data_IF_372933269769
#
_entry.id   IF_372933269769
#
_cell.length_a   1.000
_cell.length_b   1.000
_cell.length_c   1.000
_cell.angle_alpha   90.00
_cell.angle_beta   90.00
_cell.angle_gamma   90.00
#
_symmetry.space_group_name_H-M   'P 1'
#
loop_
_entity.id
_entity.type
_entity.pdbx_description
1 polymer ?
#
# COMPACT_ATOMS: atom_id res chain seq x y z
N UNK A 1 8.63 -2.90 -26.65
CA UNK A 1 7.91 -3.41 -26.57
C UNK A 1 7.59 -4.29 -24.64
N UNK A 2 8.99 -4.69 -24.44
CA UNK A 2 9.10 -5.04 -23.14
C UNK A 2 8.90 -4.07 -22.18
N UNK A 3 9.66 -3.09 -22.52
CA UNK A 3 10.04 -1.79 -21.69
C UNK A 3 8.51 -1.45 -21.42
N UNK A 4 7.54 -0.98 -22.31
CA UNK A 4 6.49 -0.44 -22.28
C UNK A 4 5.94 -1.19 -21.14
N UNK A 5 5.87 -2.95 -21.38
CA UNK A 5 5.29 -3.62 -20.04
C UNK A 5 5.44 -3.74 -19.15
N UNK A 6 6.83 -3.66 -18.85
CA UNK A 6 7.34 -3.49 -17.94
C UNK A 6 7.15 -2.38 -17.10
N UNK A 7 6.82 -1.02 -17.64
CA UNK A 7 6.49 0.23 -16.85
C UNK A 7 5.08 -0.03 -16.58
N UNK A 8 4.31 -0.17 -17.29
CA UNK A 8 2.67 -0.28 -16.99
C UNK A 8 2.54 -1.44 -15.65
N UNK A 9 3.34 -2.70 -15.60
CA UNK A 9 3.16 -3.63 -14.66
C UNK A 9 3.57 -2.56 -13.10
N UNK A 10 4.82 -2.50 -13.53
CA UNK A 10 5.49 -1.57 -12.11
C UNK A 10 4.26 -0.69 -11.80
N UNK A 11 3.89 0.23 -13.18
CA UNK A 11 2.66 1.31 -12.81
C UNK A 11 1.16 0.57 -11.55
N UNK A 12 0.78 -0.12 -12.28
CA UNK A 12 -0.20 -1.19 -11.88
C UNK A 12 0.34 -1.33 -10.58
N UNK A 13 1.19 -1.92 -9.98
CA UNK A 13 1.89 -2.76 -8.83
C UNK A 13 2.37 -1.43 -8.03
N UNK A 14 2.59 -0.42 -8.57
CA UNK A 14 2.55 0.68 -7.23
C UNK A 14 1.25 1.24 -7.06
N UNK A 15 0.04 1.54 -8.02
CA UNK A 15 -1.04 1.78 -8.03
C UNK A 15 -1.63 0.64 -6.78
N UNK A 16 -1.51 -0.19 -6.93
CA UNK A 16 -1.59 -1.47 -5.82
C UNK A 16 -1.37 -1.52 -4.20
N UNK A 17 -0.26 -1.08 -4.36
CA UNK A 17 0.41 -0.52 -2.80
C UNK A 17 -0.04 0.51 -2.40
N UNK A 18 -0.31 1.70 -3.02
CA UNK A 18 -0.72 2.98 -2.87
C UNK A 18 -2.23 2.96 -2.12
N UNK A 19 -3.20 2.29 -2.89
CA UNK A 19 -4.53 2.11 -2.35
C UNK A 19 -4.39 1.30 -1.33
N UNK A 20 -3.78 0.01 -1.20
CA UNK A 20 -3.58 -0.68 0.15
C UNK A 20 -2.71 0.22 1.27
N UNK A 21 -2.01 1.28 1.31
CA UNK A 21 -1.51 2.28 1.82
C UNK A 21 -2.84 3.31 2.66
N UNK A 22 -3.76 4.22 1.30
CA UNK A 22 -4.62 4.61 1.81
C UNK A 22 -6.22 3.50 2.97
N UNK A 23 -6.03 2.30 2.02
CA UNK A 23 -7.04 1.63 3.18
C UNK A 23 -6.62 1.36 4.56
N UNK A 24 -4.84 1.28 4.32
CA UNK A 24 -4.38 0.90 6.38
C UNK A 24 -4.89 3.16 6.66
N UNK A 25 -4.73 4.33 5.52
CA UNK A 25 -5.06 5.51 6.82
C UNK A 25 -6.79 5.31 6.74
N UNK A 26 -7.73 5.11 5.88
CA UNK A 26 -9.10 5.00 5.75
C UNK A 26 -9.45 4.00 7.14
N UNK A 27 -9.01 2.48 7.77
CA UNK A 27 -9.22 1.86 8.48
C UNK A 27 -8.72 2.32 9.55
N UNK A 28 -7.52 2.94 9.82
CA UNK A 28 -6.72 3.72 11.05
C UNK A 28 -7.04 4.81 11.57
N UNK A 29 -8.01 5.98 10.50
CA UNK A 29 -8.43 6.52 11.15
C UNK A 29 -9.96 5.93 11.66
N UNK A 30 -10.40 4.96 11.39
CA UNK A 30 -12.16 4.42 12.21
C UNK A 30 -12.25 3.90 13.19
N UNK A 31 -10.43 3.05 13.38
CA UNK A 31 -10.33 2.68 15.25
C UNK A 31 -10.32 4.19 15.78
N UNK A 32 -10.03 5.21 15.77
CA UNK A 32 -8.94 6.47 16.68
C UNK A 32 -10.54 7.41 16.73
N UNK A 33 -10.84 7.57 18.08
CA UNK A 33 -11.44 8.48 18.86
C UNK A 33 -11.13 9.82 17.89
N UNK A 34 -12.26 10.73 17.76
CA UNK A 34 -12.43 11.84 17.68
C UNK A 34 -11.05 13.08 18.10
N UNK A 35 -11.36 13.02 19.22
CA UNK A 35 -10.11 13.71 20.12
C UNK A 35 -8.33 13.13 19.49
N UNK A 36 -8.26 11.54 19.33
CA UNK A 36 -7.31 11.18 18.91
C UNK A 36 -6.97 11.48 17.59
N UNK A 37 -7.50 11.65 16.71
CA UNK A 37 -7.68 12.12 15.33
C UNK A 37 -7.14 13.77 15.36
N UNK A 38 -7.03 14.65 15.99
CA UNK A 38 -6.94 15.86 16.32
C UNK A 38 -5.21 15.98 17.01
N UNK A 39 -4.94 14.68 17.36
CA UNK A 39 -3.24 15.26 17.98
C UNK A 39 -2.50 14.19 16.90
N UNK A 40 -3.65 12.82 16.20
CA UNK A 40 -2.74 12.29 15.16
C UNK A 40 -3.48 12.16 13.89
N UNK A 41 -3.52 12.97 12.83
CA UNK A 41 -4.49 13.24 11.80
C UNK A 41 -4.83 11.96 10.85
N UNK A 42 -3.52 10.80 11.24
CA UNK A 42 -3.68 9.32 10.43
C UNK A 42 -4.52 8.18 11.15
N UNK A 43 -4.65 8.87 12.81
CA UNK A 43 -4.93 7.87 13.53
C UNK A 43 -4.34 6.37 13.50
N UNK A 44 -4.80 5.17 13.63
CA UNK A 44 -3.57 4.22 13.58
C UNK A 44 -3.37 3.62 12.53
N UNK A 45 -3.02 4.11 11.43
CA UNK A 45 -2.43 4.03 9.94
C UNK A 45 -1.21 2.80 10.48
N UNK A 46 -0.34 3.72 11.06
CA UNK A 46 0.96 3.20 10.91
C UNK A 46 1.24 1.57 11.84
N UNK A 47 0.71 1.62 12.50
CA UNK A 47 0.21 0.86 13.72
C UNK A 47 -0.42 -0.80 12.97
N UNK A 48 -1.20 -0.54 11.42
CA UNK A 48 -2.16 -1.73 11.52
C UNK A 48 -1.09 -1.64 9.08
N UNK A 49 -0.47 -0.81 9.16
CA UNK A 49 0.34 -0.59 7.76
C UNK A 49 1.02 -2.26 7.74
N UNK A 50 0.80 -2.84 6.85
CA UNK A 50 1.73 -4.03 6.20
C UNK A 50 3.51 -3.88 6.32
N UNK A 51 4.14 -3.94 6.53
CA UNK A 51 5.71 -4.06 6.66
C UNK A 51 6.39 -4.24 5.19
N UNK A 52 5.64 -5.07 4.68
CA UNK A 52 5.70 -5.67 3.08
C UNK A 52 5.16 -4.62 1.97
N UNK A 53 3.94 -4.09 2.37
CA UNK A 53 3.23 -3.42 1.22
C UNK A 53 3.84 -2.24 1.44
N UNK A 54 4.76 -1.14 2.07
CA UNK A 54 5.96 -0.28 2.35
C UNK A 54 7.02 -0.65 1.59
N UNK A 55 7.43 -2.07 1.64
CA UNK A 55 8.56 -1.97 1.03
C UNK A 55 8.38 -2.28 -0.81
N UNK A 56 7.38 -2.57 -0.82
CA UNK A 56 6.98 -3.06 -2.66
C UNK A 56 6.71 -1.94 -2.57
N UNK A 57 5.80 -0.82 -2.03
CA UNK A 57 6.15 0.21 -2.87
C UNK A 57 6.86 1.15 -3.26
N UNK A 58 7.81 1.27 -2.28
CA UNK A 58 9.25 1.82 -2.30
C UNK A 58 10.15 0.89 -3.37
N UNK A 59 10.33 -0.13 -3.89
CA UNK A 59 10.74 -1.17 -4.84
C UNK A 59 10.37 -0.62 -5.84
N UNK A 60 8.55 -0.65 -5.95
CA UNK A 60 8.24 0.11 -7.35
C UNK A 60 8.05 1.36 -7.97
N UNK A 61 8.13 2.23 -6.66
CA UNK A 61 8.30 3.73 -7.06
C UNK A 61 9.75 3.69 -7.69
N UNK A 62 11.11 3.08 -7.27
CA UNK A 62 12.25 3.06 -7.48
C UNK A 62 12.13 2.42 -9.01
N UNK A 63 11.69 1.11 -9.16
CA UNK A 63 11.91 0.31 -10.16
C UNK A 63 11.39 1.41 -11.22
N UNK A 64 9.81 1.94 -11.30
CA UNK A 64 9.30 3.00 -12.19
C UNK A 64 9.85 3.75 -12.70
N UNK A 65 10.80 4.47 -11.88
CA UNK A 65 11.75 6.03 -12.02
C UNK A 65 12.83 5.30 -12.90
N UNK A 66 13.32 3.79 -12.41
CA UNK A 66 14.26 3.70 -13.69
C UNK A 66 14.49 3.20 -14.74
N UNK A 67 12.94 2.38 -14.92
CA UNK A 67 12.58 2.01 -16.15
C UNK A 67 12.35 3.52 -17.10
N UNK A 68 12.08 4.48 -16.84
CA UNK A 68 11.70 5.76 -17.27
C UNK A 68 12.47 6.58 -17.55
N UNK A 69 13.54 6.33 -16.59
CA UNK A 69 15.10 7.19 -16.78
C UNK A 69 16.18 6.05 -17.99
N UNK A 70 15.51 4.87 -17.87
CA UNK A 70 16.73 4.48 -19.09
C UNK A 70 15.46 4.13 -20.48
N UNK A 71 14.42 5.01 -20.54
CA UNK A 71 14.11 5.10 -21.51
C UNK A 71 14.14 6.06 -22.01
N UNK A 72 14.11 7.12 -21.41
CA UNK A 72 15.10 8.61 -21.87
C UNK A 72 16.38 8.31 -22.13
N UNK A 73 17.20 7.70 -21.62
CA UNK A 73 18.70 7.53 -21.94
C UNK A 73 19.02 6.54 -22.70
N UNK A 74 18.05 5.73 -23.41
CA UNK A 74 18.93 4.48 -24.52
C UNK A 74 17.87 4.81 -25.77
N UNK A 75 16.55 5.18 -25.59
CA UNK A 75 15.42 4.97 -26.72
C UNK A 75 14.99 6.59 -26.73
N UNK A 76 15.50 7.90 -26.58
CA UNK A 76 15.86 9.01 -26.58
C UNK A 76 14.15 9.52 -26.04
N UNK A 77 13.94 11.16 -26.20
CA UNK A 77 13.49 11.62 -25.20
C UNK A 77 12.18 11.67 -25.82
N UNK A 78 11.40 11.57 -27.22
CA UNK A 78 10.12 10.87 -27.58
C UNK A 78 9.82 9.41 -26.92
N UNK A 79 10.55 8.78 -27.19
CA UNK A 79 9.99 7.35 -26.18
C UNK A 79 9.80 7.42 -25.10
N UNK A 80 11.20 8.04 -24.27
CA UNK A 80 10.80 8.21 -22.87
C UNK A 80 9.54 9.53 -22.09
N UNK A 81 9.21 9.98 -23.10
CA UNK A 81 7.97 10.97 -23.20
C UNK A 81 6.83 9.88 -23.41
N UNK A 82 6.48 8.77 -24.18
CA UNK A 82 5.31 8.30 -24.51
C UNK A 82 5.28 6.65 -23.48
N UNK A 83 6.44 6.65 -22.53
CA UNK A 83 6.55 5.91 -21.51
C UNK A 83 5.99 6.51 -20.09
N UNK A 84 6.15 7.52 -19.92
CA UNK A 84 5.66 8.41 -19.02
C UNK A 84 4.57 8.65 -19.23
N UNK A 85 3.92 8.92 -20.59
CA UNK A 85 2.68 8.95 -20.78
C UNK A 85 1.62 7.61 -20.41
N UNK A 86 2.25 6.08 -20.90
CA UNK A 86 1.67 5.11 -20.53
C UNK A 86 1.86 5.07 -19.08
N UNK A 87 2.81 5.36 -18.30
CA UNK A 87 2.74 4.81 -16.78
C UNK A 87 1.72 5.60 -16.44
N UNK A 88 1.29 7.06 -16.45
CA UNK A 88 0.46 7.89 -16.36
C UNK A 88 -1.17 7.38 -16.44
N UNK A 89 -1.18 6.98 -17.94
CA UNK A 89 -2.77 5.92 -17.84
C UNK A 89 -2.61 4.83 -17.34
N UNK A 90 -1.78 4.11 -16.72
CA UNK A 90 -2.04 2.93 -16.27
C UNK A 90 -2.16 2.83 -15.06
N UNK A 91 -1.37 3.91 -14.31
CA UNK A 91 -1.90 4.49 -12.65
C UNK A 91 -3.43 4.80 -12.75
N UNK A 92 -3.65 5.35 -13.71
CA UNK A 92 -5.56 5.86 -13.73
C UNK A 92 -6.37 5.11 -13.64
N UNK A 93 -6.03 4.25 -14.49
CA UNK A 93 -6.82 3.29 -15.52
C UNK A 93 -6.68 2.28 -14.07
N UNK A 94 -5.80 2.12 -13.79
CA UNK A 94 -5.75 0.88 -12.50
C UNK A 94 -6.51 1.65 -10.79
N UNK A 95 -6.48 2.69 -10.57
CA UNK A 95 -6.69 3.53 -9.72
C UNK A 95 -8.70 3.40 -10.10
N UNK A 96 -8.77 3.56 -11.17
CA UNK A 96 -10.31 3.67 -11.60
C UNK A 96 -11.37 2.48 -11.66
N UNK A 97 -10.62 1.61 -12.42
CA UNK A 97 -11.60 0.45 -13.30
C UNK A 97 -10.81 -1.22 -12.27
N UNK A 98 -9.52 -1.05 -12.32
CA UNK A 98 -8.84 -2.44 -11.89
C UNK A 98 -8.90 -3.05 -10.27
N UNK A 99 -8.65 -1.56 -9.69
CA UNK A 99 -8.23 -1.97 -8.27
C UNK A 99 -9.36 -1.74 -7.46
N UNK A 100 -9.78 -2.41 -6.35
CA UNK A 100 -10.92 -2.07 -5.72
C UNK A 100 -10.52 -0.88 -4.47
N UNK A 101 -11.71 -0.36 -3.86
CA UNK A 101 -11.63 0.98 -2.98
C UNK A 101 -10.75 0.80 -1.83
N UNK A 102 -10.49 1.68 -1.40
CA UNK A 102 -9.58 1.62 -0.04
C UNK A 102 -10.41 1.09 0.99
N UNK A 103 -11.96 0.93 1.28
CA UNK A 103 -12.65 0.84 2.04
C UNK A 103 -13.19 -0.75 2.02
N UNK A 104 -12.44 -0.93 0.79
CA UNK A 104 -13.15 -2.90 0.68
C UNK A 104 -12.74 -3.43 1.45
N UNK A 105 -13.62 -4.88 1.13
CA UNK A 105 -13.63 -5.90 2.28
C UNK A 105 -11.96 -6.73 2.26
N UNK A 106 -12.20 -6.74 0.87
CA UNK A 106 -10.86 -7.36 -0.03
C UNK A 106 -9.67 -6.53 1.09
N UNK A 107 -8.99 -5.32 1.04
CA UNK A 107 -7.88 -4.49 1.89
C UNK A 107 -8.12 -4.69 3.56
N UNK A 108 -9.40 -5.08 3.74
CA UNK A 108 -9.52 -5.14 5.14
C UNK A 108 -9.57 -6.59 5.70
N UNK A 109 -9.33 -7.44 4.82
CA UNK A 109 -9.12 -9.01 5.23
C UNK A 109 -7.69 -9.28 4.79
N UNK A 110 -7.19 -8.47 4.03
CA UNK A 110 -5.42 -8.10 3.98
C UNK A 110 -4.57 -7.66 5.13
N UNK A 111 -5.25 -6.72 5.44
CA UNK A 111 -4.50 -5.92 7.23
C UNK A 111 -4.83 -6.98 8.17
N UNK A 112 -6.03 -7.69 8.48
CA UNK A 112 -6.44 -8.40 9.37
C UNK A 112 -5.50 -9.74 9.52
N UNK A 113 -5.43 -10.35 8.35
CA UNK A 113 -4.44 -11.37 8.08
C UNK A 113 -3.29 -10.75 8.67
N UNK A 114 -2.83 -10.13 8.29
CA UNK A 114 -1.17 -9.37 8.46
C UNK A 114 -0.98 -9.22 9.85
N UNK A 115 -1.83 -8.77 10.62
CA UNK A 115 -1.96 -8.26 12.10
C UNK A 115 -2.03 -9.71 12.52
N UNK A 116 -2.69 -11.05 12.68
CA UNK A 116 -2.70 -12.51 13.08
C UNK A 116 -0.97 -12.58 12.66
N UNK A 117 -0.89 -12.70 11.22
CA UNK A 117 0.50 -13.33 11.10
C UNK A 117 1.61 -12.31 11.90
N UNK A 118 1.66 -11.71 12.44
CA UNK A 118 2.36 -10.23 12.73
C UNK A 118 2.42 -10.63 14.67
N UNK A 119 1.05 -10.81 14.75
CA UNK A 119 0.79 -11.03 16.10
C UNK A 119 1.83 -12.60 16.86
N UNK A 120 2.02 -13.74 15.93
CA UNK A 120 2.43 -15.15 15.44
C UNK A 120 3.78 -15.03 15.49
N UNK A 121 4.69 -13.75 14.84
CA UNK A 121 5.85 -14.04 14.71
C UNK A 121 6.38 -13.70 15.85
N UNK A 122 6.01 -12.15 16.08
CA UNK A 122 6.40 -11.65 17.97
C UNK A 122 6.44 -12.52 18.55
N UNK A 123 4.98 -13.15 19.05
CA UNK A 123 5.41 -14.14 20.15
C UNK A 123 6.17 -15.61 19.66
N UNK A 124 6.83 -15.78 18.52
CA UNK A 124 7.69 -16.74 18.07
C UNK A 124 8.82 -16.32 19.13
N UNK A 125 9.49 -15.40 18.56
CA UNK A 125 10.47 -14.32 18.23
C UNK A 125 10.48 -13.78 20.43
N UNK A 126 9.44 -13.96 21.11
CA UNK A 126 9.33 -13.68 21.93
C UNK A 126 9.30 -12.38 22.82
N UNK A 127 8.61 -11.50 21.94
CA UNK A 127 8.40 -10.20 21.72
C UNK A 127 7.08 -10.00 22.12
N UNK A 128 6.59 -10.46 23.49
CA UNK A 128 5.42 -10.47 23.77
C UNK A 128 4.38 -9.19 23.76
N UNK A 129 5.21 -8.05 24.21
CA UNK A 129 4.51 -6.59 23.84
C UNK A 129 4.08 -6.14 22.69
N UNK A 130 4.93 -6.54 21.33
CA UNK A 130 4.39 -5.99 19.91
C UNK A 130 3.47 -7.10 19.60
N UNK A 131 3.22 -8.13 20.07
CA UNK A 131 2.25 -9.42 19.87
C UNK A 131 1.16 -9.22 20.49
N UNK A 132 1.11 -8.39 21.52
CA UNK A 132 -0.22 -7.90 22.44
C UNK A 132 -0.94 -6.39 21.47
N UNK A 133 -0.06 -5.49 20.99
CA UNK A 133 -0.03 -4.68 20.59
C UNK A 133 -0.94 -4.93 19.12
N UNK A 134 -0.33 -6.29 18.27
CA UNK A 134 -0.77 -6.36 17.52
C UNK A 134 -2.03 -7.12 17.52
N UNK A 135 -2.68 -8.24 18.27
CA UNK A 135 -3.70 -8.26 18.38
C UNK A 135 -4.81 -7.02 19.44
N UNK A 136 -4.08 -6.12 20.24
CA UNK A 136 -5.45 -4.93 20.23
C UNK A 136 -5.66 -4.69 19.11
N UNK A 137 -5.00 -4.40 18.13
CA UNK A 137 -4.93 -4.07 16.79
C UNK A 137 -6.18 -4.45 15.97
N UNK A 138 -5.81 -5.56 15.79
CA UNK A 138 -6.60 -6.19 15.00
C UNK A 138 -8.34 -6.73 16.07
N UNK A 139 -8.62 -6.90 17.00
CA UNK A 139 -9.57 -6.14 17.88
C UNK A 139 -9.98 -5.23 17.83
N UNK A 140 -9.59 -3.88 17.46
CA UNK A 140 -10.17 -2.79 17.40
C UNK A 140 -10.66 -2.36 15.92
N UNK A 141 -9.91 -3.08 15.48
CA UNK A 141 -10.21 -2.80 13.68
C UNK A 141 -10.86 -3.72 13.12
N UNK A 142 -11.60 -5.05 13.87
CA UNK A 142 -12.74 -5.74 13.30
C UNK A 142 -13.74 -4.98 14.61
N UNK A 143 -13.69 -4.39 15.39
CA UNK A 143 -15.01 -3.81 16.23
C UNK A 143 -15.55 -2.49 15.52
N UNK A 144 -14.57 -1.68 14.52
CA UNK A 144 -14.65 -0.68 13.80
C UNK A 144 -15.10 -0.54 12.41
N UNK A 145 -15.01 -2.37 11.82
CA UNK A 145 -16.08 -2.52 10.67
C UNK A 145 -17.60 -3.42 10.55
N UNK A 146 -17.45 -3.52 12.53
CA UNK A 146 -19.30 -3.72 12.22
C UNK A 146 -19.71 -2.90 12.85
#
# INVERSE_FOLDING_TARGET
>A
MVLFLAVCITAVSLRLFLQGSQACLYWGKRMASPEALLAHPAGFQDAISPPLWVRCMIASSVGLLALLGYGFYAEGVAFGAGLTLAAFVALAVAGSLLLPAPDSPKFLSYILADLIRRSADFEKAGDIGRAEAAKEAHRMLFEAAN
#
